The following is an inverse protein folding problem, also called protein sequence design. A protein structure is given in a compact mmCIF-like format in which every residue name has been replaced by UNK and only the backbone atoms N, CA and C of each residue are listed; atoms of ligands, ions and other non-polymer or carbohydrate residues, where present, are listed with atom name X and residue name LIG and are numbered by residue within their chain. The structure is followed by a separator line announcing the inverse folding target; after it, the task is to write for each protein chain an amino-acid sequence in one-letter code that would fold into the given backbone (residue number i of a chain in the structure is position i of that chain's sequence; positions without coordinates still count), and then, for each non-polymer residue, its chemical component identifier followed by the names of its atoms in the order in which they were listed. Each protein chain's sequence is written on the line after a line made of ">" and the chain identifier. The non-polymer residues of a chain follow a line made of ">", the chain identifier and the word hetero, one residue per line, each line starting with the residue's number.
data_IF_879025527169
#
_entry.id   IF_879025527169
#
_cell.length_a   1.000
_cell.length_b   1.000
_cell.length_c   1.000
_cell.angle_alpha   90.00
_cell.angle_beta   90.00
_cell.angle_gamma   90.00
#
_symmetry.space_group_name_H-M   'P 1'
#
loop_
_entity.id
_entity.type
_entity.pdbx_description
1 polymer ?
#
# COMPACT_ATOMS: atom_id res chain seq x y z
N UNK A 1 -40.98 8.56 -17.82
CA UNK A 1 -40.12 8.75 -16.79
C UNK A 1 -39.82 7.78 -15.76
N UNK A 2 -38.65 7.62 -15.83
CA UNK A 2 -37.96 6.15 -14.20
C UNK A 2 -36.64 6.77 -15.23
N UNK A 3 -36.05 7.81 -14.42
CA UNK A 3 -34.51 7.63 -14.98
C UNK A 3 -33.25 8.13 -13.66
N UNK A 4 -34.06 9.05 -13.00
CA UNK A 4 -33.34 10.08 -12.40
C UNK A 4 -33.03 9.32 -10.33
N UNK A 5 -33.10 8.42 -10.26
CA UNK A 5 -32.82 7.80 -8.84
C UNK A 5 -31.93 7.21 -8.24
N UNK A 6 -31.19 6.44 -9.69
CA UNK A 6 -30.05 5.46 -9.76
C UNK A 6 -28.70 6.16 -9.57
N UNK A 7 -28.29 7.18 -10.06
CA UNK A 7 -27.33 7.61 -10.43
C UNK A 7 -27.23 8.90 -8.42
N UNK A 8 -28.07 8.98 -7.83
CA UNK A 8 -27.57 9.84 -6.59
C UNK A 8 -27.03 8.89 -5.55
N UNK A 9 -27.60 7.80 -5.24
CA UNK A 9 -27.43 6.46 -4.43
C UNK A 9 -25.78 5.82 -5.27
N UNK A 10 -26.20 5.95 -6.25
CA UNK A 10 -24.57 4.86 -6.91
C UNK A 10 -22.92 6.09 -6.38
N UNK A 11 -23.71 7.31 -6.58
CA UNK A 11 -22.50 8.50 -5.68
C UNK A 11 -22.07 8.42 -4.79
N UNK A 12 -23.70 8.22 -3.94
CA UNK A 12 -23.57 8.06 -2.08
C UNK A 12 -22.51 7.16 -1.59
N UNK A 13 -22.91 5.54 -2.15
CA UNK A 13 -21.91 4.65 -1.87
C UNK A 13 -20.22 4.83 -1.79
N UNK A 14 -20.36 5.24 -3.58
CA UNK A 14 -18.70 5.52 -3.52
C UNK A 14 -18.29 6.51 -3.03
N UNK A 15 -18.98 7.53 -2.52
CA UNK A 15 -18.14 8.60 -1.17
C UNK A 15 -18.30 7.74 0.22
N UNK A 16 -19.23 7.31 0.49
CA UNK A 16 -19.18 6.39 1.68
C UNK A 16 -18.14 5.30 1.67
N UNK A 17 -17.73 4.56 0.71
CA UNK A 17 -16.28 3.35 0.70
C UNK A 17 -15.15 4.22 0.48
N UNK A 18 -14.85 6.00 -0.46
CA UNK A 18 -13.76 6.26 -0.38
C UNK A 18 -13.60 6.97 1.43
N UNK A 19 -14.56 7.11 1.91
CA UNK A 19 -14.31 7.66 3.46
C UNK A 19 -13.96 6.25 4.25
N UNK A 20 -14.58 5.48 4.21
CA UNK A 20 -14.44 4.11 4.67
C UNK A 20 -12.55 3.41 4.80
N UNK A 21 -12.15 3.63 3.47
CA UNK A 21 -10.40 3.09 2.94
C UNK A 21 -9.81 4.37 3.50
N UNK A 22 -10.10 5.61 3.67
CA UNK A 22 -9.21 6.40 3.92
C UNK A 22 -8.92 6.24 5.59
N UNK A 23 -9.67 6.24 6.19
CA UNK A 23 -9.72 5.68 7.70
C UNK A 23 -9.15 4.42 7.59
N UNK A 24 -9.01 3.71 7.22
CA UNK A 24 -8.62 2.41 7.16
C UNK A 24 -7.00 2.84 6.77
N UNK A 25 -6.90 3.62 5.85
CA UNK A 25 -5.25 4.03 5.48
C UNK A 25 -4.66 4.95 6.62
N UNK A 26 -5.53 6.01 7.37
CA UNK A 26 -4.81 6.42 8.36
C UNK A 26 -4.45 5.84 9.51
N UNK A 27 -5.41 4.68 9.94
CA UNK A 27 -5.09 3.57 11.01
C UNK A 27 -3.88 3.07 10.58
N UNK A 28 -4.02 2.14 9.32
CA UNK A 28 -2.25 1.77 9.18
C UNK A 28 -0.92 2.50 9.51
N UNK A 29 -1.45 3.28 8.34
CA UNK A 29 -0.37 4.50 8.67
C UNK A 29 0.14 4.56 10.67
N UNK A 30 -0.55 5.30 10.92
CA UNK A 30 -0.30 5.53 12.52
C UNK A 30 0.23 4.23 13.04
N UNK A 31 -0.27 2.79 13.08
CA UNK A 31 0.06 1.64 13.56
C UNK A 31 1.30 1.84 12.76
N UNK A 32 1.90 1.37 11.63
CA UNK A 32 3.09 1.27 11.09
C UNK A 32 3.85 2.31 11.69
N UNK A 33 3.61 4.04 11.97
CA UNK A 33 4.53 4.66 12.75
C UNK A 33 4.98 4.34 14.32
N UNK A 34 4.05 4.02 14.99
CA UNK A 34 4.13 3.35 16.39
C UNK A 34 4.53 1.83 16.34
N UNK A 35 4.70 0.89 15.55
CA UNK A 35 5.72 -0.16 14.87
C UNK A 35 7.03 0.11 14.57
N UNK A 36 7.20 1.19 14.21
CA UNK A 36 8.28 1.81 13.81
C UNK A 36 9.14 2.95 14.24
N UNK A 37 8.54 3.28 15.80
CA UNK A 37 9.59 3.95 16.79
C UNK A 37 10.66 4.08 16.90
N UNK A 38 10.60 2.83 16.60
CA UNK A 38 12.01 2.32 17.04
C UNK A 38 12.70 1.87 15.76
N UNK A 39 12.92 2.76 15.15
CA UNK A 39 13.60 2.73 13.74
C UNK A 39 15.22 1.91 13.00
N UNK A 40 15.36 1.50 13.95
CA UNK A 40 16.50 0.80 14.16
C UNK A 40 16.18 -0.58 14.64
N UNK A 41 14.90 -1.15 14.72
CA UNK A 41 14.51 -2.76 15.20
C UNK A 41 13.96 -3.62 13.73
N UNK A 42 14.76 -4.07 13.16
CA UNK A 42 14.78 -5.08 11.85
C UNK A 42 13.89 -6.26 12.37
N UNK A 43 13.83 -6.43 13.69
CA UNK A 43 12.95 -7.36 14.28
C UNK A 43 11.44 -6.79 14.38
N UNK A 44 11.05 -5.54 14.25
CA UNK A 44 9.50 -4.64 14.83
C UNK A 44 9.12 -5.39 13.18
N UNK A 45 10.17 -4.28 11.80
CA UNK A 45 9.51 -4.48 10.68
C UNK A 45 9.55 -6.11 10.40
N UNK A 46 9.77 -6.89 9.91
CA UNK A 46 9.99 -8.28 10.12
C UNK A 46 9.00 -8.87 10.52
N UNK A 47 8.31 -8.58 11.78
CA UNK A 47 6.91 -9.08 12.27
C UNK A 47 5.98 -9.44 11.45
N UNK A 48 4.83 -10.81 11.39
CA UNK A 48 4.32 -11.01 10.50
C UNK A 48 3.11 -10.17 10.89
N UNK A 49 2.75 -9.19 12.20
CA UNK A 49 1.51 -8.30 12.12
C UNK A 49 2.14 -7.02 11.77
N UNK A 50 2.96 -6.34 11.34
CA UNK A 50 3.64 -5.33 11.15
C UNK A 50 2.97 -5.72 9.30
N UNK A 51 3.54 -6.98 8.92
CA UNK A 51 3.21 -7.35 7.28
C UNK A 51 1.70 -7.47 7.02
N UNK A 52 0.87 -7.98 7.78
CA UNK A 52 -0.50 -8.04 7.62
C UNK A 52 -0.90 -6.43 7.77
N UNK A 53 -1.00 -5.37 8.54
CA UNK A 53 -0.92 -4.18 8.60
C UNK A 53 -0.35 -3.24 7.18
N UNK A 54 0.87 -4.08 7.00
CA UNK A 54 1.11 -3.58 5.31
C UNK A 54 0.27 -3.64 4.11
N UNK A 55 0.14 -5.42 4.11
CA UNK A 55 -0.79 -5.91 3.37
C UNK A 55 -2.42 -4.95 3.32
N UNK A 56 -2.94 -4.80 4.06
CA UNK A 56 -4.07 -3.95 4.51
C UNK A 56 -4.21 -2.81 3.93
N UNK A 57 -2.96 -1.92 4.09
CA UNK A 57 -2.40 -0.59 3.65
C UNK A 57 -2.69 -0.34 2.30
N UNK A 58 -2.17 -1.39 1.18
CA UNK A 58 -1.48 -1.47 0.04
C UNK A 58 -3.07 -1.78 -0.24
N UNK A 59 -4.03 -2.45 -0.13
CA UNK A 59 -5.34 -3.02 -0.40
C UNK A 59 -6.31 -2.18 -0.34
N UNK A 60 -6.18 -1.10 0.55
CA UNK A 60 -6.87 -0.07 0.94
C UNK A 60 -6.72 1.38 0.21
N UNK A 61 -5.86 1.38 -0.24
CA UNK A 61 -4.72 2.01 -1.18
C UNK A 61 -5.07 2.37 -2.51
N UNK A 62 -5.26 0.82 -2.72
CA UNK A 62 -5.28 0.30 -4.09
C UNK A 62 -7.34 0.98 -4.43
N UNK A 63 -8.04 0.31 -3.36
CA UNK A 63 -9.22 0.20 -3.30
C UNK A 63 -9.17 2.02 -3.71
N UNK A 64 -8.87 3.08 -3.02
CA UNK A 64 -8.85 5.09 -2.95
C UNK A 64 -8.71 4.82 -4.73
N UNK A 65 -7.16 4.71 -5.18
CA UNK A 65 -6.64 5.07 -6.43
C UNK A 65 -7.71 4.46 -7.55
N UNK A 66 -8.19 2.91 -7.11
CA UNK A 66 -9.40 2.46 -8.59
C UNK A 66 -10.28 3.49 -7.98
N UNK A 67 -11.11 4.02 -6.89
CA UNK A 67 -12.29 4.58 -6.94
C UNK A 67 -12.10 5.70 -7.33
N UNK A 68 -11.61 6.37 -7.47
CA UNK A 68 -11.20 8.34 -7.32
C UNK A 68 -9.99 8.10 -7.96
N UNK A 69 -9.31 8.04 -8.78
CA UNK A 69 -8.12 8.32 -9.47
C UNK A 69 -6.98 9.57 -9.49
N UNK A 70 -8.33 10.41 -9.46
CA UNK A 70 -8.07 12.23 -10.03
C UNK A 70 -7.06 12.71 -8.76
N UNK A 71 -8.24 12.35 -7.54
CA UNK A 71 -8.30 12.51 -6.01
C UNK A 71 -7.18 11.79 -5.49
N UNK A 72 -7.10 11.04 -5.37
CA UNK A 72 -5.99 9.85 -4.53
C UNK A 72 -5.63 9.12 -5.47
N UNK A 73 -5.07 8.98 -6.66
CA UNK A 73 -4.03 8.34 -7.00
C UNK A 73 -2.80 8.08 -6.73
N UNK A 74 -2.42 9.57 -7.07
CA UNK A 74 -0.66 9.80 -6.45
C UNK A 74 -0.75 9.84 -5.21
N UNK A 75 -1.53 10.40 -4.61
CA UNK A 75 -1.47 10.32 -2.93
C UNK A 75 -1.60 8.91 -2.42
N UNK A 76 -2.43 7.76 -2.89
CA UNK A 76 -2.39 6.42 -2.31
C UNK A 76 -0.74 5.95 -2.78
N UNK A 77 -0.31 5.96 -4.09
CA UNK A 77 0.76 5.30 -4.79
C UNK A 77 2.32 5.69 -3.46
N UNK A 78 2.28 7.47 -3.36
CA UNK A 78 2.93 7.57 -1.95
C UNK A 78 2.86 7.32 -0.88
N UNK A 79 1.58 6.88 -0.51
CA UNK A 79 1.83 6.21 0.62
C UNK A 79 2.31 4.51 0.96
N UNK A 80 1.40 3.79 -0.46
CA UNK A 80 2.06 2.57 -0.66
C UNK A 80 3.93 2.39 -0.67
N UNK A 81 4.27 3.53 -1.73
CA UNK A 81 5.97 3.72 -1.62
C UNK A 81 6.49 3.74 -0.01
N UNK A 82 5.88 5.10 0.43
CA UNK A 82 6.91 5.20 1.84
C UNK A 82 6.54 4.64 2.80
N UNK A 83 5.37 3.47 3.01
CA UNK A 83 5.36 2.78 4.13
C UNK A 83 5.58 1.54 4.33
N UNK A 84 5.15 0.55 2.52
CA UNK A 84 5.45 -0.38 2.85
C UNK A 84 6.31 -0.46 2.16
N UNK A 85 7.23 0.03 1.96
CA UNK A 85 8.65 -0.46 0.94
C UNK A 85 9.52 0.24 1.51
N UNK A 86 9.66 1.80 1.05
CA UNK A 86 10.75 2.64 1.24
C UNK A 86 11.76 2.54 2.74
N UNK A 87 10.43 2.65 3.85
CA UNK A 87 10.62 2.79 5.09
C UNK A 87 11.32 1.78 5.20
N UNK A 88 11.17 0.34 5.21
CA UNK A 88 11.49 -1.28 5.37
C UNK A 88 12.78 -1.39 4.88
N UNK A 89 12.95 -0.42 3.76
CA UNK A 89 13.95 -1.00 2.70
C UNK A 89 14.91 -0.16 3.42
N UNK A 90 14.83 1.41 3.97
CA UNK A 90 15.91 2.36 4.56
C UNK A 90 16.34 1.31 6.10
N UNK A 91 15.49 0.23 6.13
CA UNK A 91 16.01 -0.42 8.19
C UNK A 91 16.91 -1.40 7.41
N UNK A 92 16.62 -1.59 6.46
CA UNK A 92 17.15 -3.31 5.76
C UNK A 92 18.46 -2.62 5.86
N UNK A 93 19.07 -1.64 4.47
CA UNK A 93 20.00 -0.63 4.55
C UNK A 93 20.94 -0.52 5.47
N UNK A 94 20.38 0.19 6.43
CA UNK A 94 21.04 0.57 7.75
C UNK A 94 21.49 -0.19 8.74
N UNK A 95 20.84 -1.46 8.35
CA UNK A 95 21.20 -2.38 9.34
C UNK A 95 21.90 -3.93 8.72
N UNK A 96 22.46 -3.77 7.21
CA UNK A 96 23.04 -4.97 6.35
C UNK A 96 23.75 -5.57 6.87
N UNK A 97 24.94 -5.30 7.67
CA UNK A 97 25.67 -6.27 8.60
C UNK A 97 25.58 -6.69 9.69
N UNK A 98 24.51 -6.50 10.34
CA UNK A 98 23.65 -6.82 11.77
C UNK A 98 22.86 -7.57 11.33
N UNK A 99 22.57 -8.42 10.05
CA UNK A 99 21.70 -8.64 9.92
C UNK A 99 21.46 -10.72 10.27
N UNK A 100 20.88 -11.21 11.02
CA UNK A 100 20.58 -12.67 11.25
C UNK A 100 20.16 -13.50 9.75
N UNK A 101 20.60 -14.72 9.71
CA UNK A 101 20.36 -15.38 8.20
C UNK A 101 18.92 -15.78 7.73
N UNK A 102 17.75 -15.30 9.01
CA UNK A 102 16.84 -15.41 8.87
C UNK A 102 16.16 -13.72 8.17
N UNK A 103 16.74 -12.53 8.78
CA UNK A 103 16.80 -11.94 8.53
C UNK A 103 17.18 -11.46 7.35
N UNK A 104 18.23 -11.98 6.88
CA UNK A 104 18.49 -11.81 5.50
C UNK A 104 17.67 -12.34 4.47
N UNK A 105 17.15 -14.00 4.56
CA UNK A 105 16.23 -14.49 3.95
C UNK A 105 14.79 -13.85 3.88
N UNK A 106 14.53 -13.12 4.91
CA UNK A 106 13.06 -12.54 5.02
C UNK A 106 13.00 -10.87 3.94
N UNK A 107 14.86 -10.71 4.16
CA UNK A 107 14.74 -9.03 3.04
C UNK A 107 15.01 -9.58 1.62
N UNK A 108 15.07 -10.75 1.11
CA UNK A 108 15.27 -11.31 -0.35
C UNK A 108 13.86 -11.58 -0.45
N UNK A 109 13.13 -11.77 0.35
CA UNK A 109 11.40 -12.55 -0.22
C UNK A 109 10.85 -11.19 -0.04
N UNK A 110 10.94 -10.45 0.91
CA UNK A 110 10.72 -9.00 0.80
C UNK A 110 10.78 -8.07 -0.52
N UNK A 111 11.73 -8.27 -0.39
CA UNK A 111 12.15 -7.25 -2.14
C UNK A 111 11.55 -7.64 -3.75
N UNK A 112 11.43 -9.34 -3.44
CA UNK A 112 11.25 -9.97 -4.42
C UNK A 112 9.32 -9.77 -4.49
N UNK A 113 9.06 -9.34 -3.16
CA UNK A 113 7.19 -9.31 -3.49
C UNK A 113 7.52 -8.14 -3.77
N UNK A 114 8.03 -7.12 -3.25
CA UNK A 114 7.59 -5.60 -4.19
C UNK A 114 7.86 -5.38 -5.02
N UNK A 115 8.68 -6.16 -5.77
CA UNK A 115 9.16 -6.01 -7.60
C UNK A 115 7.41 -6.90 -7.95
N UNK A 116 7.36 -8.26 -7.38
CA UNK A 116 6.31 -9.06 -7.76
C UNK A 116 4.68 -7.83 -7.86
N UNK A 117 4.65 -7.16 -6.46
CA UNK A 117 3.58 -6.09 -6.27
C UNK A 117 3.60 -4.92 -7.17
N UNK A 118 4.90 -4.49 -7.76
CA UNK A 118 4.32 -3.01 -9.00
C UNK A 118 4.51 -3.79 -9.96
N UNK A 119 4.85 -4.42 -10.44
CA UNK A 119 4.69 -5.14 -11.73
C UNK A 119 3.42 -5.81 -12.11
N UNK A 120 2.67 -5.98 -10.67
CA UNK A 120 1.23 -6.71 -10.82
C UNK A 120 0.31 -5.30 -10.95
N UNK A 121 0.49 -4.23 -10.48
CA UNK A 121 -0.11 -3.02 -9.88
C UNK A 121 0.47 -2.01 -11.25
N UNK A 122 1.28 -1.87 -12.16
CA UNK A 122 1.66 -1.78 -13.57
C UNK A 122 0.94 -2.06 -14.28
N UNK A 123 0.41 -3.64 -14.68
CA UNK A 123 -0.24 -4.43 -15.45
C UNK A 123 -1.56 -3.72 -15.16
N UNK A 124 -2.17 -3.59 -14.02
CA UNK A 124 -3.77 -3.23 -13.92
C UNK A 124 -3.90 -1.87 -13.99
N UNK A 125 -2.80 -1.20 -13.65
CA UNK A 125 -2.91 -0.21 -14.16
C UNK A 125 -3.06 0.80 -16.14
N UNK A 126 -2.07 -0.27 -16.39
CA UNK A 126 -2.43 -0.07 -18.01
C UNK A 126 -3.88 -0.63 -18.38
N UNK A 127 -4.21 -1.83 -17.77
CA UNK A 127 -5.49 -2.46 -17.88
C UNK A 127 -6.98 -1.10 -17.66
N UNK A 128 -6.60 -0.83 -17.16
CA UNK A 128 -7.45 0.50 -15.92
C UNK A 128 -7.89 1.09 -17.11
N UNK A 129 -6.55 2.04 -17.88
CA UNK A 129 -6.51 3.17 -17.69
C UNK A 129 -6.14 3.19 -19.25
N UNK A 130 -6.17 2.11 -20.07
CA UNK A 130 -5.59 2.14 -21.48
C UNK A 130 -3.59 2.41 -21.45
N UNK A 131 -3.10 2.86 -20.61
CA UNK A 131 -1.94 3.50 -20.92
C UNK A 131 -0.94 2.25 -21.58
N UNK A 132 0.00 2.22 -22.46
CA UNK A 132 1.13 1.50 -22.24
C UNK A 132 1.86 2.09 -22.09
N UNK A 133 2.49 0.93 -21.71
CA UNK A 133 3.98 1.01 -20.95
C UNK A 133 4.38 -0.19 -20.99
N UNK A 134 5.54 -0.31 -21.41
CA UNK A 134 6.47 -1.37 -21.56
C UNK A 134 7.23 -1.76 -20.41
N UNK A 135 6.84 -2.35 -19.86
CA UNK A 135 6.65 -3.05 -18.61
C UNK A 135 8.19 -4.53 -18.82
#
# INVERSE_FOLDING_TARGET
>A
MASSTTATDATSEKYSSVRKHYKIVVDCIRRLDQAGKDKQNIGAVSQPETSLIRDRLRESCEKLLFTSPLEYGKKAEDQIWKKCFYEPIQILRANKERLSEKQKCWAVMFLQSAVGYYHGFLLRLQREFGVDVNV
#
